data_IF_714100283169
#
_entry.id   IF_714100283169
#
_cell.length_a   1.000
_cell.length_b   1.000
_cell.length_c   1.000
_cell.angle_alpha   90.00
_cell.angle_beta   90.00
_cell.angle_gamma   90.00
#
_symmetry.space_group_name_H-M   'P 1'
#
loop_
_entity.id
_entity.type
_entity.pdbx_description
1 polymer ?
#
# COMPACT_ATOMS: atom_id res chain seq x y z
N UNK A 1 36.45 29.93 10.41
CA UNK A 1 34.88 29.44 11.62
C UNK A 1 34.17 29.14 10.51
N UNK A 2 33.00 28.20 10.71
CA UNK A 2 32.13 27.84 10.22
C UNK A 2 30.62 28.36 10.70
N UNK A 3 29.71 28.82 9.93
CA UNK A 3 28.70 29.53 10.25
C UNK A 3 27.63 28.93 9.54
N UNK A 4 26.81 28.76 10.40
CA UNK A 4 25.57 27.45 9.84
C UNK A 4 24.36 28.20 9.79
N UNK A 5 23.25 28.71 8.30
CA UNK A 5 22.14 28.97 8.54
C UNK A 5 21.28 28.11 8.41
N UNK A 6 19.98 28.54 8.81
CA UNK A 6 18.97 27.36 8.50
C UNK A 6 17.38 28.25 7.44
N UNK A 7 17.17 27.77 6.62
CA UNK A 7 16.16 28.28 5.38
C UNK A 7 15.49 27.15 5.35
N UNK A 8 14.45 27.19 5.50
CA UNK A 8 13.31 26.28 5.28
C UNK A 8 13.59 24.64 5.77
N UNK A 9 14.47 24.75 7.03
CA UNK A 9 14.97 23.41 7.77
C UNK A 9 16.45 23.08 6.96
N UNK A 10 16.64 23.60 5.95
CA UNK A 10 18.01 23.58 4.82
C UNK A 10 19.05 24.03 6.09
N UNK A 11 20.18 23.43 6.03
CA UNK A 11 21.36 23.86 7.13
C UNK A 11 22.76 23.98 6.06
N UNK A 12 22.79 24.97 5.67
CA UNK A 12 23.46 25.96 4.92
C UNK A 12 24.82 26.00 6.08
N UNK A 13 26.05 25.49 5.53
CA UNK A 13 27.43 25.30 6.31
C UNK A 13 28.52 26.74 5.36
N UNK A 14 28.56 27.62 5.72
CA UNK A 14 29.34 28.58 4.87
C UNK A 14 31.25 28.44 6.24
N UNK A 15 31.82 28.01 4.74
CA UNK A 15 33.21 27.63 5.44
C UNK A 15 33.88 29.13 5.07
N UNK A 16 34.04 30.32 5.96
CA UNK A 16 34.89 31.71 5.97
C UNK A 16 36.34 31.83 6.06
N UNK A 17 36.82 32.08 5.38
CA UNK A 17 38.12 32.24 5.71
C UNK A 17 38.53 33.44 6.60
N UNK A 18 37.74 34.54 5.89
CA UNK A 18 37.78 36.07 6.33
C UNK A 18 36.23 36.75 6.83
N UNK A 19 35.18 36.08 6.22
CA UNK A 19 33.83 36.95 6.59
C UNK A 19 33.80 36.47 7.63
N UNK A 20 32.86 37.88 8.63
CA UNK A 20 32.34 38.09 10.00
C UNK A 20 30.86 37.44 9.61
N UNK A 21 30.49 37.10 11.03
CA UNK A 21 29.06 36.53 11.36
C UNK A 21 27.75 37.09 10.54
N UNK A 22 28.46 38.67 10.89
CA UNK A 22 27.06 39.77 10.25
C UNK A 22 27.71 40.25 8.84
N UNK A 23 28.17 39.73 8.18
CA UNK A 23 28.65 39.93 7.13
C UNK A 23 28.04 38.65 6.21
N UNK A 24 27.97 37.22 6.94
CA UNK A 24 27.56 36.24 6.40
C UNK A 24 25.81 36.79 5.89
N UNK A 25 25.09 37.26 7.19
CA UNK A 25 23.87 37.50 7.49
C UNK A 25 23.55 38.49 6.24
N UNK A 26 24.32 39.67 6.14
CA UNK A 26 24.27 40.66 4.93
C UNK A 26 24.35 40.00 3.49
N UNK A 27 24.80 39.06 3.64
CA UNK A 27 25.04 38.60 2.16
C UNK A 27 23.71 38.18 1.33
N UNK A 28 22.77 37.97 2.50
CA UNK A 28 21.67 37.23 1.78
C UNK A 28 22.00 36.45 0.17
N UNK A 29 22.40 35.05 0.56
CA UNK A 29 22.59 34.72 -0.63
C UNK A 29 20.87 33.42 -0.65
N UNK A 30 20.51 33.18 -2.28
CA UNK A 30 19.20 32.13 -2.10
C UNK A 30 19.99 30.76 -2.28
N UNK A 31 18.95 29.80 -2.72
CA UNK A 31 19.22 28.87 -3.28
C UNK A 31 18.45 28.53 -4.15
N UNK A 32 18.67 27.10 -5.38
CA UNK A 32 18.04 26.26 -6.31
C UNK A 32 18.14 25.31 -5.90
N UNK A 33 16.63 24.36 -6.03
CA UNK A 33 16.45 22.79 -5.75
C UNK A 33 15.94 22.13 -6.91
N UNK A 34 16.70 21.37 -7.48
CA UNK A 34 16.16 20.01 -8.67
C UNK A 34 15.79 19.10 -8.06
N UNK A 35 14.86 18.43 -8.89
CA UNK A 35 14.61 17.23 -8.08
C UNK A 35 14.91 16.13 -9.19
N UNK A 36 14.76 14.98 -9.26
CA UNK A 36 15.86 13.58 -9.28
C UNK A 36 15.31 13.27 -11.27
N UNK A 37 14.80 14.18 -11.64
CA UNK A 37 14.45 14.50 -13.08
C UNK A 37 15.10 15.54 -13.45
N UNK A 38 15.97 16.48 -12.78
CA UNK A 38 16.57 17.92 -13.00
C UNK A 38 15.61 19.22 -13.41
N UNK A 39 14.58 18.88 -12.95
CA UNK A 39 13.40 19.64 -12.69
C UNK A 39 13.85 20.96 -12.03
N UNK A 40 13.90 22.38 -12.13
CA UNK A 40 14.14 23.21 -10.94
C UNK A 40 12.44 23.23 -10.30
N UNK A 41 12.50 23.10 -8.56
CA UNK A 41 11.20 22.90 -8.19
C UNK A 41 11.10 24.48 -6.89
N UNK A 42 10.46 24.68 -6.30
CA UNK A 42 10.42 25.19 -5.62
C UNK A 42 10.21 24.28 -3.87
N UNK A 43 11.21 24.64 -2.68
CA UNK A 43 10.26 23.84 -1.52
C UNK A 43 9.69 24.27 -0.57
N UNK A 44 8.18 24.04 -1.22
CA UNK A 44 7.50 24.36 -0.36
C UNK A 44 7.13 22.78 0.80
N UNK A 45 6.29 23.56 2.17
CA UNK A 45 6.31 22.62 2.98
C UNK A 45 5.44 21.32 2.97
N UNK A 46 4.55 21.12 1.79
CA UNK A 46 3.89 20.02 1.07
C UNK A 46 4.69 19.35 0.00
N UNK A 47 5.87 19.76 -0.34
CA UNK A 47 6.86 19.41 -1.56
C UNK A 47 6.34 17.63 -1.42
N UNK A 48 6.70 17.23 -2.84
CA UNK A 48 6.57 15.69 -2.79
C UNK A 48 7.74 14.73 -2.09
N UNK A 49 7.58 13.24 -1.47
CA UNK A 49 8.23 13.07 -0.84
C UNK A 49 9.72 12.75 -2.22
N UNK A 50 10.81 13.20 -1.91
CA UNK A 50 11.90 12.89 -2.74
C UNK A 50 13.50 13.25 -2.24
N UNK A 51 14.40 12.90 -3.08
CA UNK A 51 16.11 13.68 -2.67
C UNK A 51 15.42 14.80 -4.01
N UNK A 52 16.33 16.12 -3.33
CA UNK A 52 16.30 17.13 -3.53
C UNK A 52 17.66 17.78 -4.26
N UNK A 53 18.30 17.87 -5.61
CA UNK A 53 19.25 18.73 -5.22
C UNK A 53 19.17 19.98 -4.92
N UNK A 54 20.00 20.56 -3.60
CA UNK A 54 19.75 22.35 -3.62
C UNK A 54 21.07 22.91 -3.39
N UNK A 55 21.20 23.49 -4.39
CA UNK A 55 22.52 24.70 -4.71
C UNK A 55 22.45 26.03 -4.07
N UNK A 56 23.36 26.43 -3.43
CA UNK A 56 23.15 27.88 -2.79
C UNK A 56 23.46 28.57 -4.26
N UNK A 57 23.22 29.92 -4.63
CA UNK A 57 23.05 30.67 -5.32
C UNK A 57 23.12 32.04 -5.22
N UNK A 58 23.01 32.96 -5.91
CA UNK A 58 23.34 34.76 -6.08
C UNK A 58 21.66 34.84 -6.70
N UNK A 59 20.69 35.73 -5.76
CA UNK A 59 19.51 35.88 -6.06
C UNK A 59 19.52 37.34 -6.45
N UNK A 60 19.01 38.34 -6.67
CA UNK A 60 18.17 39.92 -6.11
C UNK A 60 18.04 40.36 -5.55
N UNK A 61 18.20 39.42 -4.05
CA UNK A 61 18.15 40.65 -2.98
C UNK A 61 20.04 40.09 -2.13
N UNK A 62 20.52 39.27 -3.01
CA UNK A 62 22.02 39.25 -2.77
C UNK A 62 22.51 40.73 -2.96
N UNK A 63 23.62 40.73 -1.62
CA UNK A 63 24.24 42.15 -1.32
C UNK A 63 25.44 41.88 -2.34
N UNK A 64 25.67 42.44 -3.42
CA UNK A 64 26.52 42.64 -4.12
C UNK A 64 27.45 43.39 -3.87
N UNK A 65 27.85 44.13 -3.17
CA UNK A 65 28.94 44.55 -2.36
C UNK A 65 29.63 43.65 -1.68
N UNK A 66 29.05 42.99 -0.45
CA UNK A 66 30.15 42.09 -0.23
C UNK A 66 29.88 41.03 -1.15
N UNK A 67 29.25 40.46 -2.31
CA UNK A 67 29.49 39.48 -3.11
C UNK A 67 30.55 39.79 -3.78
N UNK A 68 30.87 40.54 -4.26
CA UNK A 68 31.87 41.08 -4.82
C UNK A 68 33.46 41.22 -4.27
N UNK A 69 33.43 41.02 -2.82
CA UNK A 69 34.66 41.23 -2.57
C UNK A 69 35.28 39.80 -1.82
N UNK A 70 34.30 38.93 -2.26
CA UNK A 70 34.56 37.32 -2.26
C UNK A 70 34.69 36.42 -2.96
N UNK A 71 35.56 35.48 -3.76
CA UNK A 71 34.78 34.86 -3.95
C UNK A 71 34.49 33.31 -3.56
N UNK A 72 33.64 32.57 -4.54
CA UNK A 72 32.60 31.41 -3.53
C UNK A 72 32.63 30.54 -4.60
N UNK A 73 32.45 29.71 -3.84
CA UNK A 73 32.58 28.02 -4.51
C UNK A 73 31.19 27.31 -3.69
N UNK A 74 30.15 27.14 -4.62
CA UNK A 74 28.92 26.82 -4.27
C UNK A 74 28.95 25.28 -4.26
N UNK A 75 28.34 24.39 -3.13
CA UNK A 75 28.77 23.37 -2.92
C UNK A 75 27.41 22.23 -2.85
N UNK A 76 26.90 21.76 -3.38
CA UNK A 76 25.32 21.07 -3.66
C UNK A 76 24.83 20.40 -2.61
N UNK A 77 24.07 20.42 -1.93
CA UNK A 77 24.08 19.42 -0.94
C UNK A 77 22.65 18.51 -1.47
N UNK A 78 22.14 17.60 -0.54
CA UNK A 78 21.06 16.98 -0.91
C UNK A 78 20.00 16.93 0.45
N UNK A 79 18.66 17.50 -0.20
CA UNK A 79 17.57 17.71 0.87
C UNK A 79 16.53 16.54 0.64
N UNK A 80 16.43 15.67 1.75
CA UNK A 80 15.44 14.58 1.67
C UNK A 80 13.96 15.12 1.92
N UNK A 81 13.37 15.11 1.84
CA UNK A 81 12.10 14.80 2.15
C UNK A 81 10.91 13.19 2.35
N UNK A 82 11.12 13.04 3.45
CA UNK A 82 10.67 11.63 3.69
C UNK A 82 8.72 11.55 3.98
N UNK A 83 8.27 10.79 3.10
CA UNK A 83 6.55 11.02 2.82
C UNK A 83 6.42 10.40 4.46
N UNK A 84 5.42 11.03 5.15
CA UNK A 84 4.55 10.08 6.05
C UNK A 84 3.96 8.93 5.58
N UNK A 85 4.69 7.57 6.25
CA UNK A 85 3.96 6.37 5.78
C UNK A 85 3.26 6.11 6.51
N UNK A 86 1.97 4.93 6.71
CA UNK A 86 0.48 4.36 6.73
C UNK A 86 1.10 2.84 6.76
N UNK A 87 0.01 1.93 7.73
CA UNK A 87 0.53 0.78 7.31
C UNK A 87 -0.99 0.46 6.55
N UNK A 88 -1.07 -0.45 5.75
CA UNK A 88 -1.79 -1.63 4.60
C UNK A 88 -1.48 -2.82 5.72
N UNK A 89 -3.05 -3.25 6.07
CA UNK A 89 -3.18 -4.39 6.48
C UNK A 89 -3.73 -5.46 5.78
N UNK A 90 -3.70 -6.42 5.31
CA UNK A 90 -4.15 -7.30 4.05
C UNK A 90 -4.91 -8.85 5.03
N UNK A 91 -5.94 -8.93 5.45
CA UNK A 91 -6.72 -10.08 5.69
C UNK A 91 -7.48 -10.68 4.71
N UNK A 92 -7.30 -12.17 5.34
CA UNK A 92 -8.44 -13.30 4.41
C UNK A 92 -9.36 -13.20 5.16
N UNK A 93 -10.17 -13.31 5.38
CA UNK A 93 -11.13 -13.51 6.63
C UNK A 93 -11.41 -14.94 5.89
N UNK A 94 -11.63 -15.58 7.94
CA UNK A 94 -12.20 -17.06 7.77
C UNK A 94 -13.61 -16.97 7.07
N UNK A 95 -13.85 -18.04 7.15
CA UNK A 95 -15.25 -18.41 6.40
C UNK A 95 -15.78 -19.06 7.54
N UNK A 96 -17.14 -18.98 7.50
CA UNK A 96 -18.37 -19.58 8.63
C UNK A 96 -18.31 -18.75 10.10
N UNK A 97 -18.73 -19.63 10.69
CA UNK A 97 -19.35 -19.08 12.19
C UNK A 97 -19.00 -19.46 13.30
N UNK A 98 -18.90 -19.18 14.35
CA UNK A 98 -18.42 -19.57 15.85
C UNK A 98 -17.50 -20.68 15.48
N UNK A 99 -17.74 -21.92 15.81
CA UNK A 99 -17.02 -23.10 15.74
C UNK A 99 -16.05 -23.61 14.27
N UNK A 100 -17.20 -23.30 13.71
CA UNK A 100 -16.76 -24.14 11.92
C UNK A 100 -16.55 -22.89 11.32
N UNK A 101 -15.67 -21.75 12.13
CA UNK A 101 -15.22 -20.51 11.83
C UNK A 101 -13.52 -21.34 11.24
N UNK A 102 -12.84 -21.43 9.42
CA UNK A 102 -11.96 -21.59 9.07
C UNK A 102 -11.35 -20.90 8.14
N UNK A 103 -10.18 -20.50 7.60
CA UNK A 103 -9.21 -20.69 6.80
C UNK A 103 -10.13 -20.98 5.92
N UNK A 104 -10.00 -19.99 4.46
CA UNK A 104 -10.59 -20.92 3.18
C UNK A 104 -9.56 -20.21 1.88
N UNK A 105 -8.49 -19.48 2.17
CA UNK A 105 -7.43 -19.15 0.99
C UNK A 105 -6.25 -18.10 1.69
N UNK A 106 -5.94 -17.55 0.66
CA UNK A 106 -4.90 -16.90 1.60
C UNK A 106 -4.81 -15.55 0.73
N UNK A 107 -3.67 -14.05 1.48
CA UNK A 107 -3.87 -13.12 1.06
C UNK A 107 -2.52 -12.91 0.90
N UNK A 108 -2.01 -11.62 -0.07
CA UNK A 108 -0.45 -11.15 -0.21
C UNK A 108 -0.70 -10.13 -0.82
N UNK A 109 0.22 -9.22 -0.34
CA UNK A 109 0.54 -7.62 -1.60
C UNK A 109 1.83 -8.43 -2.43
N UNK A 110 0.85 -7.83 -3.37
CA UNK A 110 2.44 -8.23 -4.88
C UNK A 110 3.20 -7.16 -5.69
N UNK A 111 2.45 -5.74 -5.06
CA UNK A 111 3.58 -4.90 -5.32
C UNK A 111 5.31 -4.52 -4.82
N UNK A 112 5.46 -4.07 -6.39
CA UNK A 112 6.87 -4.25 -6.21
C UNK A 112 7.56 -3.46 -5.36
N UNK A 113 8.55 -3.77 -4.84
CA UNK A 113 9.20 -2.58 -3.55
C UNK A 113 8.40 -2.61 -2.06
N UNK A 114 7.29 -2.80 -1.75
CA UNK A 114 6.56 -2.97 -0.86
C UNK A 114 7.16 -4.80 0.12
N UNK A 115 7.47 -4.58 1.07
CA UNK A 115 8.28 -5.77 1.94
C UNK A 115 7.42 -5.85 2.63
N UNK A 116 6.84 -7.40 2.35
CA UNK A 116 4.99 -7.66 3.25
C UNK A 116 5.46 -8.06 4.54
N UNK A 117 5.18 -8.31 5.92
CA UNK A 117 5.16 -8.69 6.79
C UNK A 117 3.93 -9.64 7.12
N UNK A 118 4.08 -10.36 8.32
CA UNK A 118 3.03 -10.99 8.73
C UNK A 118 2.96 -10.88 10.49
N UNK A 119 1.31 -10.53 10.76
CA UNK A 119 0.96 -10.72 11.85
C UNK A 119 1.00 -11.95 12.35
N UNK A 120 0.76 -12.15 13.95
CA UNK A 120 0.40 -13.25 14.70
C UNK A 120 -1.05 -14.28 14.03
N UNK A 121 -2.23 -13.79 13.48
CA UNK A 121 -3.19 -13.69 12.29
C UNK A 121 -3.25 -14.14 11.52
N UNK A 122 -2.25 -14.28 11.00
CA UNK A 122 -1.80 -14.58 9.62
C UNK A 122 -2.15 -13.37 8.51
N UNK A 123 -2.07 -11.97 9.17
CA UNK A 123 -2.29 -10.51 8.23
C UNK A 123 -1.80 -10.30 7.71
N UNK A 124 -1.22 -10.13 6.52
CA UNK A 124 -0.28 -9.34 5.45
C UNK A 124 -0.14 -8.20 5.95
N UNK A 125 1.36 -7.58 6.39
CA UNK A 125 1.11 -6.19 6.29
C UNK A 125 2.69 -5.56 5.49
N UNK A 126 1.90 -4.07 4.79
CA UNK A 126 3.82 -3.45 4.48
C UNK A 126 3.32 -2.10 4.68
N UNK A 127 4.06 -1.09 4.78
CA UNK A 127 4.04 0.32 4.91
C UNK A 127 4.15 0.96 3.46
N UNK A 128 3.51 2.53 3.31
CA UNK A 128 2.91 2.62 1.76
C UNK A 128 2.95 4.17 2.37
N UNK A 129 3.00 5.18 1.12
CA UNK A 129 3.46 6.36 1.01
C UNK A 129 1.49 6.35 0.49
N UNK A 130 0.54 8.03 0.90
CA UNK A 130 -0.50 7.73 0.23
C UNK A 130 -0.59 8.25 -0.84
N UNK A 131 -1.23 8.13 -1.91
CA UNK A 131 -1.50 7.88 -3.07
C UNK A 131 -0.79 6.92 -3.99
N UNK A 132 -0.63 5.95 -3.25
CA UNK A 132 0.35 4.58 -3.68
C UNK A 132 -0.82 3.49 -4.42
N UNK A 133 -0.20 3.18 -5.29
CA UNK A 133 -1.16 1.83 -6.23
C UNK A 133 -0.66 0.91 -5.35
N UNK A 134 -1.33 0.19 -4.81
CA UNK A 134 -1.14 -1.30 -4.19
C UNK A 134 -2.04 -2.16 -4.88
N UNK A 135 -1.07 -3.33 -5.29
CA UNK A 135 -1.88 -4.34 -5.92
C UNK A 135 -1.94 -5.75 -4.93
N UNK A 136 -3.19 -6.57 -4.83
CA UNK A 136 -3.49 -7.35 -3.81
C UNK A 136 -3.64 -8.63 -4.70
N UNK A 137 -3.17 -9.44 -4.23
CA UNK A 137 -3.66 -10.64 -4.49
C UNK A 137 -4.59 -11.93 -3.77
N UNK A 138 -5.05 -13.07 -3.84
CA UNK A 138 -5.60 -14.24 -3.13
C UNK A 138 -5.49 -15.20 -3.90
N UNK A 139 -5.80 -16.33 -3.28
CA UNK A 139 -5.63 -17.81 -3.64
C UNK A 139 -6.52 -18.28 -2.69
N UNK A 140 -7.66 -18.55 -3.09
CA UNK A 140 -9.06 -19.39 -2.54
C UNK A 140 -8.57 -20.78 -2.56
N UNK A 141 -9.19 -21.33 -1.79
CA UNK A 141 -8.88 -22.97 -1.33
C UNK A 141 -9.91 -23.43 -2.27
N UNK A 142 -9.55 -24.79 -2.75
CA UNK A 142 -10.96 -25.86 -3.38
C UNK A 142 -11.94 -25.49 -2.98
N UNK A 143 -13.28 -25.36 -3.46
CA UNK A 143 -14.23 -25.47 -3.30
C UNK A 143 -15.05 -23.87 -2.70
N UNK A 144 -14.26 -22.47 -3.03
CA UNK A 144 -14.10 -21.56 -3.00
C UNK A 144 -13.75 -20.12 -3.38
N UNK A 145 -14.58 -18.96 -3.70
CA UNK A 145 -14.25 -18.60 -4.45
C UNK A 145 -14.27 -16.79 -4.26
N UNK A 146 -13.41 -15.82 -4.25
CA UNK A 146 -13.60 -14.38 -3.87
C UNK A 146 -15.33 -13.80 -3.93
N UNK A 147 -15.65 -14.03 -2.95
CA UNK A 147 -17.10 -12.94 -2.61
C UNK A 147 -17.19 -11.73 -2.99
N UNK A 148 -16.01 -11.18 -2.01
CA UNK A 148 -16.21 -9.54 -2.46
C UNK A 148 -14.87 -8.86 -1.59
N UNK A 149 -13.99 -7.72 -1.57
CA UNK A 149 -13.00 -7.09 -1.12
C UNK A 149 -13.85 -5.64 -0.69
N UNK A 150 -12.85 -5.86 0.64
CA UNK A 150 -13.75 -4.16 1.38
C UNK A 150 -12.14 -3.62 1.66
N UNK A 151 -12.25 -2.01 1.61
CA UNK A 151 -10.70 -1.15 2.37
C UNK A 151 -11.45 -0.51 3.16
N UNK A 152 -11.05 -0.40 4.32
CA UNK A 152 -11.48 0.52 5.85
C UNK A 152 -12.89 0.24 5.60
N UNK A 153 -13.15 -1.28 5.43
CA UNK A 153 -14.81 -1.64 5.85
C UNK A 153 -15.69 -1.15 5.00
N UNK A 154 -15.19 -0.63 3.50
CA UNK A 154 -16.26 -0.18 2.72
C UNK A 154 -15.80 -1.24 1.76
N UNK A 155 -17.08 -1.79 0.72
CA UNK A 155 -16.74 -2.70 0.19
C UNK A 155 -15.82 -1.96 -1.50
N UNK A 156 -15.26 -2.98 -1.89
CA UNK A 156 -14.73 -2.31 -3.19
C UNK A 156 -15.21 -2.86 -4.27
N UNK A 157 -15.90 -1.84 -5.45
CA UNK A 157 -17.11 -2.21 -6.37
C UNK A 157 -15.73 -1.73 -7.54
N UNK A 158 -16.52 -2.11 -8.77
CA UNK A 158 -16.30 -1.69 -10.43
C UNK A 158 -16.71 -0.76 -10.46
N UNK A 159 -16.61 -0.07 -11.75
CA UNK A 159 -17.36 1.32 -12.46
C UNK A 159 -18.60 1.27 -12.83
N UNK A 160 -19.78 -0.31 -12.65
CA UNK A 160 -20.54 -0.79 -12.73
C UNK A 160 -21.12 -0.35 -10.91
N UNK A 161 -20.24 -0.33 -10.12
CA UNK A 161 -20.92 -0.13 -8.50
C UNK A 161 -21.32 -1.81 -8.08
N UNK A 162 -20.85 -2.60 -9.19
CA UNK A 162 -20.94 -3.89 -8.60
C UNK A 162 -19.22 -4.46 -8.04
N UNK A 163 -19.62 -5.32 -6.65
CA UNK A 163 -18.71 -5.59 -5.73
C UNK A 163 -17.19 -6.26 -6.14
N UNK A 164 -16.07 -6.13 -6.87
CA UNK A 164 -15.06 -6.84 -7.34
C UNK A 164 -14.93 -8.58 -6.73
N UNK A 165 -14.67 -9.73 -7.58
CA UNK A 165 -14.86 -10.24 -6.84
C UNK A 165 -13.91 -11.38 -7.51
N UNK A 166 -12.79 -10.54 -8.63
CA UNK A 166 -11.38 -11.24 -8.81
C UNK A 166 -10.30 -11.51 -7.95
N UNK A 167 -9.06 -12.62 -8.38
CA UNK A 167 -8.63 -12.63 -7.19
C UNK A 167 -7.67 -11.93 -7.05
N UNK A 168 -7.79 -10.97 -7.78
CA UNK A 168 -6.38 -9.36 -7.46
C UNK A 168 -7.44 -8.46 -7.55
N UNK A 169 -6.72 -7.44 -6.65
CA UNK A 169 -7.41 -5.94 -7.16
C UNK A 169 -6.26 -4.67 -6.57
N UNK A 170 -6.22 -3.43 -7.48
CA UNK A 170 -5.39 -2.69 -7.20
C UNK A 170 -6.31 -1.60 -6.45
N UNK A 171 -6.01 -1.19 -5.45
CA UNK A 171 -6.43 0.04 -4.41
C UNK A 171 -5.39 1.23 -4.60
N UNK A 172 -6.06 2.29 -4.28
CA UNK A 172 -5.16 3.81 -4.26
C UNK A 172 -5.12 4.00 -3.27
N UNK A 173 -4.01 3.74 -2.01
CA UNK A 173 -4.12 3.87 -0.93
C UNK A 173 -3.99 5.56 -0.35
N UNK A 174 -5.28 5.57 0.84
CA UNK A 174 -5.29 6.57 1.56
C UNK A 174 -4.18 7.30 2.28
N UNK A 175 -4.38 8.72 2.90
CA UNK A 175 -2.90 9.29 3.59
C UNK A 175 -3.56 8.91 5.75
N UNK A 176 -4.09 7.65 5.73
CA UNK A 176 -3.92 6.86 6.29
C UNK A 176 -3.88 5.33 6.96
N UNK A 177 -3.57 4.40 8.06
CA UNK A 177 -3.63 3.04 8.22
C UNK A 177 -5.19 2.65 7.91
N UNK A 178 -5.02 1.92 7.14
CA UNK A 178 -6.41 0.89 6.75
C UNK A 178 -5.93 -0.36 6.53
N UNK A 179 -7.14 -1.26 7.08
CA UNK A 179 -7.41 -2.87 6.31
C UNK A 179 -8.11 -3.13 5.20
N UNK A 180 -7.62 -4.22 4.06
CA UNK A 180 -8.04 -4.51 2.85
C UNK A 180 -8.34 -5.93 3.77
N UNK A 181 -9.51 -6.23 3.79
CA UNK A 181 -10.53 -7.69 4.03
C UNK A 181 -10.80 -8.35 2.48
N UNK A 182 -10.34 -10.00 2.22
CA UNK A 182 -11.23 -10.54 1.07
C UNK A 182 -12.11 -11.62 1.92
N UNK A 183 -13.16 -11.82 1.20
CA UNK A 183 -14.38 -12.36 2.02
C UNK A 183 -14.40 -13.30 0.64
N UNK A 184 -14.81 -14.46 1.37
CA UNK A 184 -15.18 -15.46 0.32
C UNK A 184 -16.64 -16.71 -0.01
N UNK A 185 -17.08 -16.90 -0.34
CA UNK A 185 -18.03 -17.90 -0.63
C UNK A 185 -17.63 -19.18 -1.26
N UNK A 186 -18.63 -20.17 -0.87
CA UNK A 186 -18.83 -21.50 -1.73
C UNK A 186 -19.02 -21.46 -3.14
N UNK A 187 -18.34 -22.02 -3.81
CA UNK A 187 -18.48 -22.48 -5.19
C UNK A 187 -19.53 -23.50 -5.35
N UNK A 188 -21.15 -23.28 -4.94
CA UNK A 188 -21.55 -24.65 -4.52
C UNK A 188 -22.00 -25.29 -5.22
N UNK A 189 -21.81 -26.79 -5.65
CA UNK A 189 -22.77 -26.86 -6.84
C UNK A 189 -23.82 -27.87 -6.99
N UNK A 190 -25.08 -27.59 -7.33
CA UNK A 190 -26.77 -28.62 -6.49
C UNK A 190 -26.43 -30.06 -6.84
N UNK A 191 -26.02 -31.04 -6.32
CA UNK A 191 -26.43 -32.39 -6.79
C UNK A 191 -27.87 -32.92 -6.77
N UNK A 192 -28.11 -32.87 -7.75
CA UNK A 192 -29.78 -33.99 -7.28
C UNK A 192 -29.49 -34.78 -7.43
N UNK A 193 -30.10 -35.82 -6.80
CA UNK A 193 -30.34 -37.29 -6.90
C UNK A 193 -31.80 -37.71 -6.77
N UNK A 194 -32.23 -38.83 -7.46
CA UNK A 194 -33.64 -38.99 -7.07
C UNK A 194 -33.81 -40.64 -7.90
N UNK A 195 -34.54 -41.16 -7.29
CA UNK A 195 -35.35 -42.59 -7.42
C UNK A 195 -36.17 -42.28 -8.32
N UNK A 196 -35.53 -43.08 -9.80
CA UNK A 196 -36.72 -43.17 -10.72
C UNK A 196 -37.72 -43.99 -10.78
N UNK A 197 -39.27 -43.32 -11.21
CA UNK A 197 -40.39 -43.92 -11.21
C UNK A 197 -41.08 -43.99 -9.72
N UNK A 198 -40.59 -43.96 -8.50
CA UNK A 198 -40.92 -44.13 -7.04
C UNK A 198 -41.23 -45.14 -6.09
N UNK A 199 -40.00 -46.10 -6.85
CA UNK A 199 -40.58 -47.57 -6.40
C UNK A 199 -39.59 -48.07 -5.41
N UNK A 200 -39.70 -47.20 -4.28
CA UNK A 200 -39.36 -47.30 -2.87
C UNK A 200 -38.04 -47.36 -2.79
N UNK A 201 -37.16 -46.36 -2.88
CA UNK A 201 -35.32 -46.92 -2.88
C UNK A 201 -34.59 -45.64 -1.80
N UNK A 202 -33.62 -45.59 -1.08
CA UNK A 202 -33.36 -44.62 -0.52
C UNK A 202 -31.85 -44.22 -1.25
N UNK A 203 -31.12 -42.82 -1.74
CA UNK A 203 -30.46 -42.42 -2.18
C UNK A 203 -29.28 -42.03 -0.89
N UNK A 204 -28.30 -42.81 -0.47
CA UNK A 204 -27.57 -42.23 0.32
C UNK A 204 -25.99 -41.79 -0.88
N UNK A 205 -25.41 -40.62 -0.03
CA UNK A 205 -23.76 -40.33 -1.17
C UNK A 205 -23.18 -40.03 0.21
N UNK A 206 -22.10 -40.44 0.20
CA UNK A 206 -20.91 -40.12 1.12
C UNK A 206 -19.66 -39.22 -0.27
N UNK A 207 -19.16 -38.22 0.62
CA UNK A 207 -17.33 -37.81 0.55
C UNK A 207 -16.86 -38.98 0.13
N UNK A 208 -15.90 -39.20 -0.59
CA UNK A 208 -14.88 -39.79 -0.88
C UNK A 208 -14.02 -39.85 0.08
N UNK A 209 -13.37 -41.03 0.45
CA UNK A 209 -12.82 -41.56 2.05
C UNK A 209 -13.49 -40.72 2.96
N UNK A 210 -14.53 -40.72 3.60
CA UNK A 210 -15.37 -40.41 4.35
C UNK A 210 -16.41 -41.14 4.83
N UNK A 211 -16.88 -41.17 6.08
CA UNK A 211 -18.36 -41.74 6.08
C UNK A 211 -19.28 -40.79 6.68
N UNK A 212 -18.87 -39.72 6.22
CA UNK A 212 -20.30 -38.54 6.66
C UNK A 212 -20.84 -38.78 5.15
N UNK A 213 -22.14 -38.44 5.56
CA UNK A 213 -22.93 -39.01 4.65
C UNK A 213 -23.75 -37.43 4.39
N UNK A 214 -24.02 -37.18 2.86
CA UNK A 214 -24.74 -35.43 2.00
C UNK A 214 -26.06 -35.59 3.20
N UNK A 215 -26.55 -34.72 3.06
CA UNK A 215 -27.88 -34.49 3.87
C UNK A 215 -29.08 -35.00 2.61
N UNK A 216 -30.09 -34.59 2.52
CA UNK A 216 -31.00 -34.66 2.12
C UNK A 216 -31.17 -34.44 0.74
N UNK A 217 -31.06 -34.92 -0.34
CA UNK A 217 -31.20 -34.33 -1.64
C UNK A 217 -32.48 -33.07 -1.71
N UNK A 218 -32.11 -31.62 -2.31
CA UNK A 218 -31.04 -31.16 -3.31
C UNK A 218 -29.88 -30.74 -2.24
N UNK A 219 -29.06 -31.82 -2.59
CA UNK A 219 -27.49 -31.51 -1.59
C UNK A 219 -26.56 -30.24 -2.45
N UNK A 220 -26.44 -29.27 -1.59
CA UNK A 220 -25.35 -28.23 -2.02
C UNK A 220 -24.11 -28.64 -1.38
N UNK A 221 -23.16 -28.84 -2.37
CA UNK A 221 -21.38 -29.47 -2.59
C UNK A 221 -20.77 -28.35 -3.00
N UNK A 222 -19.34 -28.27 -2.17
CA UNK A 222 -18.57 -27.63 -2.45
C UNK A 222 -17.74 -28.03 -4.23
N UNK A 223 -17.25 -27.30 -4.67
CA UNK A 223 -16.94 -27.56 -6.21
C UNK A 223 -15.82 -28.42 -5.87
N UNK A 224 -15.44 -29.37 -7.07
CA UNK A 224 -14.93 -30.20 -6.68
C UNK A 224 -14.54 -31.76 -5.82
N UNK A 225 -15.59 -31.41 -4.98
CA UNK A 225 -15.97 -32.29 -4.49
C UNK A 225 -15.77 -33.58 -4.93
N UNK A 226 -15.23 -35.04 -4.15
CA UNK A 226 -15.39 -36.46 -4.67
C UNK A 226 -16.25 -37.44 -4.07
N UNK A 227 -17.15 -37.94 -4.72
CA UNK A 227 -18.36 -38.60 -4.07
C UNK A 227 -17.90 -40.40 -4.32
#
# INVERSE_FOLDING_TARGET
STVSKTVLGIREQLSTKNMTADEIDALHLGYTAVNTAGNTVTLEPNIAPSNYTVSPCKTTATNETLYNNYEFTFIPGVYTVNGTTYILTLKAEDFGEGANRHSVGSASIITAGLNPGKTADNAVFSSFTANTDVTLSTVPDAGYAVDHWTYGGQTITDSSGKPITANSVTIKTGAKSATVSVFFKTTDTVLNASVQNNQGGTITCKYDGSDETLPDFPAYIASGAKF
#
